data_IF_910338950098
#
_entry.id   IF_910338950098
#
_cell.length_a   1.000
_cell.length_b   1.000
_cell.length_c   1.000
_cell.angle_alpha   90.00
_cell.angle_beta   90.00
_cell.angle_gamma   90.00
#
_symmetry.space_group_name_H-M   'P 1'
#
loop_
_entity.id
_entity.type
_entity.pdbx_description
1 polymer ?
#
# COMPACT_ATOMS: atom_id res chain seq x y z
N UNK A 1 -15.07 8.01 28.22
CA UNK A 1 -14.97 7.02 27.44
C UNK A 1 -16.65 6.39 27.56
N UNK A 2 -16.47 5.97 26.54
CA UNK A 2 -17.67 4.74 26.52
C UNK A 2 -17.98 3.42 27.61
N UNK A 3 -18.77 2.90 28.33
CA UNK A 3 -19.51 2.04 28.81
C UNK A 3 -18.77 0.68 28.38
N UNK A 4 -18.09 0.78 28.06
CA UNK A 4 -18.15 -0.63 27.20
C UNK A 4 -18.29 -2.01 27.74
N UNK A 5 -19.76 -3.09 27.53
CA UNK A 5 -19.40 -4.00 28.31
C UNK A 5 -19.59 -5.07 27.78
N UNK A 6 -19.59 -5.11 26.44
CA UNK A 6 -19.42 -6.62 25.23
C UNK A 6 -18.00 -6.21 24.22
N UNK A 7 -17.08 -6.61 23.90
CA UNK A 7 -16.31 -7.02 23.31
C UNK A 7 -16.42 -8.30 22.40
N UNK A 8 -16.53 -7.74 20.91
CA UNK A 8 -17.29 -8.92 20.00
C UNK A 8 -16.00 -8.99 18.78
N UNK A 9 -15.40 -10.38 18.45
CA UNK A 9 -14.91 -10.88 17.85
C UNK A 9 -15.24 -11.38 16.91
N UNK A 10 -14.95 -10.90 15.51
CA UNK A 10 -15.71 -11.47 14.39
C UNK A 10 -14.47 -12.31 13.51
N UNK A 11 -14.48 -13.53 13.02
CA UNK A 11 -13.83 -13.88 12.35
C UNK A 11 -14.84 -13.77 10.36
N UNK A 12 -14.34 -12.99 9.30
CA UNK A 12 -15.33 -13.08 8.57
C UNK A 12 -14.95 -13.86 7.52
N UNK A 13 -15.95 -15.09 7.05
CA UNK A 13 -15.44 -15.36 5.75
C UNK A 13 -16.70 -14.70 4.47
N UNK A 14 -16.75 -15.43 3.15
CA UNK A 14 -17.40 -14.84 2.30
C UNK A 14 -18.89 -14.87 2.62
N UNK A 15 -19.62 -16.19 3.18
CA UNK A 15 -20.46 -16.26 3.28
C UNK A 15 -21.04 -16.51 4.96
N UNK A 16 -19.93 -16.48 5.93
CA UNK A 16 -20.32 -17.05 7.24
C UNK A 16 -19.48 -15.96 7.85
N UNK A 17 -19.90 -15.72 9.18
CA UNK A 17 -19.07 -14.67 10.04
C UNK A 17 -19.03 -15.91 11.60
N UNK A 18 -18.32 -16.18 12.11
CA UNK A 18 -18.28 -17.02 13.38
C UNK A 18 -17.91 -15.75 14.50
N UNK A 19 -18.51 -15.85 15.56
CA UNK A 19 -18.67 -14.71 16.54
C UNK A 19 -18.56 -15.30 17.56
N UNK A 20 -17.14 -14.23 18.73
CA UNK A 20 -17.48 -14.71 19.99
C UNK A 20 -17.29 -13.42 20.55
N UNK A 21 -17.91 -13.51 22.26
CA UNK A 21 -17.94 -12.28 23.16
C UNK A 21 -16.97 -12.63 24.13
N UNK A 22 -16.44 -11.53 24.54
CA UNK A 22 -15.98 -11.26 25.84
C UNK A 22 -16.57 -10.46 27.00
N UNK A 23 -17.45 -10.23 27.59
CA UNK A 23 -17.97 -9.62 28.83
C UNK A 23 -16.63 -8.65 29.44
N UNK A 24 -16.99 -7.82 30.07
CA UNK A 24 -16.59 -6.64 30.89
C UNK A 24 -15.89 -7.49 32.19
N UNK A 25 -15.01 -7.37 32.11
CA UNK A 25 -14.03 -8.40 33.46
C UNK A 25 -13.57 -9.16 33.23
N UNK A 26 -12.98 -10.35 34.16
CA UNK A 26 -11.86 -11.51 33.89
C UNK A 26 -12.66 -12.64 33.06
N UNK A 27 -13.80 -12.55 33.19
CA UNK A 27 -14.70 -13.86 32.85
C UNK A 27 -13.76 -14.70 31.15
N UNK A 28 -13.87 -15.79 30.78
CA UNK A 28 -13.38 -16.51 29.60
C UNK A 28 -14.31 -16.21 28.35
N UNK A 29 -13.74 -15.66 27.56
CA UNK A 29 -14.19 -15.15 25.76
C UNK A 29 -15.07 -16.63 25.60
N UNK A 30 -16.35 -16.20 25.16
CA UNK A 30 -17.64 -17.44 24.62
C UNK A 30 -17.84 -17.07 23.30
N UNK A 31 -17.82 -18.99 22.71
CA UNK A 31 -17.91 -18.37 21.60
C UNK A 31 -19.58 -18.43 21.24
N UNK A 32 -20.17 -17.34 20.59
CA UNK A 32 -21.75 -17.30 20.67
C UNK A 32 -22.48 -17.89 19.47
N UNK A 33 -21.45 -18.76 18.14
CA UNK A 33 -21.71 -19.44 16.97
C UNK A 33 -21.92 -18.59 15.65
N UNK A 34 -22.36 -19.33 14.58
CA UNK A 34 -22.00 -18.82 13.53
C UNK A 34 -23.15 -17.84 13.06
N UNK A 35 -23.39 -17.25 12.29
CA UNK A 35 -23.93 -16.10 11.50
C UNK A 35 -23.92 -16.14 9.72
N UNK A 36 -24.93 -15.73 9.09
CA UNK A 36 -24.66 -15.72 7.70
C UNK A 36 -23.88 -14.28 7.77
N UNK A 37 -23.26 -14.08 6.84
CA UNK A 37 -22.57 -12.92 6.55
C UNK A 37 -23.85 -11.54 5.38
N UNK A 38 -24.75 -11.09 6.18
CA UNK A 38 -25.34 -10.59 6.14
C UNK A 38 -25.72 -9.59 6.99
N UNK A 39 -26.34 -8.39 6.12
CA UNK A 39 -26.45 -6.94 7.37
C UNK A 39 -28.10 -7.33 8.33
N UNK A 40 -28.86 -8.44 7.99
CA UNK A 40 -30.01 -8.55 8.69
C UNK A 40 -29.55 -9.01 9.89
N UNK A 41 -28.64 -10.55 9.62
CA UNK A 41 -28.21 -11.03 10.96
C UNK A 41 -27.35 -10.87 11.50
N UNK A 42 -26.44 -9.43 11.05
CA UNK A 42 -25.37 -8.55 11.37
C UNK A 42 -26.40 -7.87 12.60
N UNK A 43 -27.52 -7.16 12.12
CA UNK A 43 -28.15 -6.59 12.98
C UNK A 43 -29.36 -6.87 13.74
N UNK A 44 -29.72 -8.49 13.82
CA UNK A 44 -30.40 -9.22 14.63
C UNK A 44 -29.22 -9.24 16.03
N UNK A 45 -28.28 -9.98 15.22
CA UNK A 45 -27.24 -9.93 16.53
C UNK A 45 -26.57 -8.95 17.37
N UNK A 46 -26.61 -8.08 16.62
CA UNK A 46 -26.25 -6.52 17.13
C UNK A 46 -26.89 -6.36 18.52
N UNK A 47 -28.52 -6.12 18.11
CA UNK A 47 -29.61 -5.42 18.61
C UNK A 47 -30.23 -7.01 19.80
N UNK A 48 -29.40 -8.27 19.38
CA UNK A 48 -29.32 -8.56 20.78
C UNK A 48 -28.21 -9.05 21.94
N UNK A 49 -27.00 -8.61 21.40
CA UNK A 49 -26.48 -8.51 22.27
C UNK A 49 -26.40 -7.04 23.63
N UNK A 50 -27.19 -5.90 23.02
CA UNK A 50 -27.18 -4.98 24.20
C UNK A 50 -27.35 -3.47 22.80
N UNK A 51 -27.45 -2.63 24.22
CA UNK A 51 -27.14 -1.09 23.78
C UNK A 51 -26.21 -0.41 22.26
N UNK A 52 -25.57 -0.11 21.24
CA UNK A 52 -24.88 0.05 20.69
C UNK A 52 -23.97 0.73 21.49
N UNK A 53 -23.73 1.52 22.57
CA UNK A 53 -22.51 2.11 22.78
C UNK A 53 -22.02 1.00 24.21
N UNK A 54 -22.92 0.04 24.32
CA UNK A 54 -22.23 -0.85 25.05
C UNK A 54 -21.28 -1.76 24.50
N UNK A 55 -21.39 -1.70 22.77
CA UNK A 55 -20.43 -2.83 22.63
C UNK A 55 -19.14 -1.63 21.75
N UNK A 56 -18.05 -2.95 21.45
CA UNK A 56 -17.14 -2.65 21.05
C UNK A 56 -16.87 -3.79 19.43
N UNK A 57 -16.77 -3.57 18.73
CA UNK A 57 -16.57 -4.78 17.11
C UNK A 57 -15.25 -4.60 16.78
N UNK A 58 -14.86 -6.36 16.69
CA UNK A 58 -13.67 -6.13 15.86
C UNK A 58 -14.06 -7.16 14.80
N UNK A 59 -13.25 -6.86 13.77
CA UNK A 59 -12.80 -8.16 12.89
C UNK A 59 -11.33 -7.72 11.85
N UNK A 60 -10.88 -9.11 11.29
CA UNK A 60 -9.29 -9.26 11.06
C UNK A 60 -9.69 -8.37 9.05
N UNK A 61 -8.84 -7.68 8.78
CA UNK A 61 -8.92 -6.64 7.40
C UNK A 61 -8.64 -8.04 6.71
N UNK A 62 -9.80 -7.88 5.81
CA UNK A 62 -9.37 -9.55 5.00
C UNK A 62 -10.27 -9.06 3.36
N UNK A 63 -9.98 -10.03 2.25
CA UNK A 63 -11.20 -10.00 0.98
C UNK A 63 -12.35 -9.38 1.20
N UNK A 64 -13.55 -9.34 2.75
CA UNK A 64 -14.63 -8.77 2.95
C UNK A 64 -14.81 -7.48 2.93
N UNK A 65 -13.25 -7.09 3.02
CA UNK A 65 -13.25 -5.22 2.43
C UNK A 65 -14.09 -4.37 3.82
N UNK A 66 -14.17 -2.94 3.71
CA UNK A 66 -14.75 -2.25 4.95
C UNK A 66 -16.44 -2.24 5.22
N UNK A 67 -17.09 -2.61 4.17
CA UNK A 67 -18.64 -3.16 4.26
C UNK A 67 -19.20 -3.22 5.55
N UNK A 68 -18.68 -4.42 6.37
CA UNK A 68 -19.28 -4.52 7.73
C UNK A 68 -18.68 -3.34 8.85
N UNK A 69 -17.48 -3.04 8.58
CA UNK A 69 -17.22 -1.69 9.69
C UNK A 69 -17.97 -0.49 9.54
N UNK A 70 -18.31 0.14 8.30
CA UNK A 70 -19.40 1.14 7.41
C UNK A 70 -21.04 0.64 7.96
N UNK A 71 -21.09 -0.74 8.07
CA UNK A 71 -22.63 -1.41 8.52
C UNK A 71 -23.04 -1.04 9.93
N UNK A 72 -21.43 -1.49 10.80
CA UNK A 72 -21.75 -1.11 11.96
C UNK A 72 -21.98 -0.30 12.52
N UNK A 73 -20.92 1.15 11.96
CA UNK A 73 -20.96 2.39 12.16
C UNK A 73 -22.09 3.32 12.50
N UNK A 74 -23.01 2.41 11.07
CA UNK A 74 -24.54 3.13 10.43
C UNK A 74 -25.36 2.74 12.01
N UNK A 75 -24.56 1.78 12.61
CA UNK A 75 -25.98 1.92 13.58
C UNK A 75 -25.12 2.17 15.06
N UNK A 76 -24.28 3.12 14.93
CA UNK A 76 -23.88 3.78 16.30
C UNK A 76 -22.77 3.08 16.94
N UNK A 77 -22.49 1.75 16.22
CA UNK A 77 -21.87 0.64 17.43
C UNK A 77 -20.33 0.38 16.34
N UNK A 78 -19.87 1.05 17.79
CA UNK A 78 -17.66 1.03 17.37
C UNK A 78 -17.43 -0.13 16.98
N UNK A 79 -16.73 0.18 15.70
CA UNK A 79 -15.72 -1.03 14.81
C UNK A 79 -14.22 -0.90 15.11
N UNK A 80 -13.60 -1.90 15.32
CA UNK A 80 -12.06 -1.95 14.70
C UNK A 80 -11.67 -3.08 14.37
N UNK A 81 -11.29 -2.43 12.77
CA UNK A 81 -10.51 -3.29 11.80
C UNK A 81 -9.37 -3.57 12.01
N UNK A 82 -8.50 -4.33 11.93
CA UNK A 82 -7.38 -5.06 12.68
C UNK A 82 -6.67 -5.65 11.26
N UNK A 83 -5.52 -5.37 11.19
CA UNK A 83 -4.78 -5.66 10.55
C UNK A 83 -3.57 -7.07 10.87
N UNK A 84 -4.10 -8.47 9.91
CA UNK A 84 -3.91 -9.71 10.19
C UNK A 84 -1.87 -9.72 10.40
N UNK A 85 -1.16 -9.17 10.17
CA UNK A 85 0.07 -8.80 10.64
C UNK A 85 -0.05 -8.27 12.22
N UNK A 86 -0.62 -7.56 12.46
CA UNK A 86 -0.35 -6.97 13.72
C UNK A 86 -1.28 -7.94 14.99
N UNK A 87 -2.19 -8.73 14.34
CA UNK A 87 -2.85 -9.50 15.23
C UNK A 87 -1.31 -10.31 16.82
N UNK A 88 -1.69 -10.11 17.64
CA UNK A 88 -0.30 -10.86 18.68
C UNK A 88 -0.62 -12.50 18.51
N UNK A 89 0.51 -13.45 18.03
CA UNK A 89 0.06 -14.93 17.92
C UNK A 89 0.93 -15.16 19.40
N UNK A 90 0.44 -16.45 19.41
CA UNK A 90 1.48 -17.21 20.51
C UNK A 90 2.27 -18.39 19.97
N UNK A 91 2.99 -18.60 20.80
CA UNK A 91 4.05 -19.56 20.42
C UNK A 91 3.51 -20.90 20.52
N UNK A 92 3.37 -21.63 19.28
CA UNK A 92 2.93 -22.81 19.77
C UNK A 92 1.12 -23.25 18.97
N UNK A 93 0.60 -21.69 18.86
CA UNK A 93 -0.84 -22.18 18.18
C UNK A 93 -0.55 -22.63 16.59
N UNK A 94 -0.37 -24.42 16.72
CA UNK A 94 -0.64 -24.68 15.42
C UNK A 94 -2.16 -24.71 14.67
N UNK A 95 -3.31 -24.97 15.39
CA UNK A 95 -4.37 -25.30 14.83
C UNK A 95 -5.18 -23.82 14.71
N UNK A 96 -5.61 -23.71 13.42
CA UNK A 96 -6.33 -22.62 12.83
C UNK A 96 -7.76 -23.55 13.02
N UNK A 97 -8.94 -22.50 13.58
CA UNK A 97 -9.96 -22.43 13.14
C UNK A 97 -11.14 -21.28 13.79
N UNK A 98 -11.99 -21.09 12.22
CA UNK A 98 -12.92 -19.96 12.52
C UNK A 98 -13.16 -19.59 14.22
N UNK A 99 -13.36 -20.36 14.74
CA UNK A 99 -14.36 -20.30 16.47
C UNK A 99 -12.91 -19.81 17.24
N UNK A 100 -11.53 -20.47 17.23
CA UNK A 100 -10.25 -20.16 17.73
C UNK A 100 -10.24 -18.61 17.37
N UNK A 101 -10.02 -17.62 16.09
CA UNK A 101 -9.76 -16.60 15.35
C UNK A 101 -10.75 -15.61 16.42
N UNK A 102 -11.96 -16.23 16.11
CA UNK A 102 -13.18 -15.15 16.47
C UNK A 102 -12.48 -14.72 18.41
N UNK A 103 -12.75 -16.06 18.91
CA UNK A 103 -12.56 -16.16 20.26
C UNK A 103 -11.20 -15.38 21.30
N UNK A 104 -10.04 -15.57 20.40
CA UNK A 104 -8.74 -14.97 20.30
C UNK A 104 -8.99 -13.10 20.03
N UNK A 105 -10.09 -12.58 18.60
CA UNK A 105 -10.22 -11.54 18.73
C UNK A 105 -11.04 -10.89 19.69
N UNK A 106 -11.99 -11.12 19.83
CA UNK A 106 -12.73 -10.58 21.54
C UNK A 106 -11.94 -10.29 23.07
N UNK A 107 -11.24 -11.66 23.07
CA UNK A 107 -10.08 -11.23 23.84
C UNK A 107 -9.06 -10.43 23.70
N UNK A 108 -8.34 -10.37 22.91
CA UNK A 108 -7.45 -9.18 22.57
C UNK A 108 -8.20 -8.02 22.58
N UNK A 109 -9.38 -7.66 21.63
CA UNK A 109 -10.01 -6.50 21.75
C UNK A 109 -10.30 -6.08 23.29
N UNK A 110 -11.11 -6.77 23.97
CA UNK A 110 -11.31 -6.64 25.40
C UNK A 110 -9.79 -6.31 26.50
N UNK A 111 -8.78 -6.84 25.87
CA UNK A 111 -7.37 -6.46 26.62
C UNK A 111 -6.29 -5.37 25.97
N UNK A 112 -7.11 -4.72 25.14
CA UNK A 112 -6.56 -3.56 24.37
C UNK A 112 -5.09 -3.57 23.62
N UNK A 113 -5.30 -5.10 23.53
CA UNK A 113 -3.74 -5.23 22.56
C UNK A 113 -3.76 -5.35 20.93
N UNK A 114 -5.40 -4.59 20.85
CA UNK A 114 -5.36 -4.85 18.79
C UNK A 114 -5.23 -3.63 18.48
N UNK A 115 -4.61 -3.63 17.37
CA UNK A 115 -4.21 -2.39 17.07
C UNK A 115 -5.25 -1.90 15.43
N UNK A 116 -6.02 -0.86 15.82
CA UNK A 116 -6.77 -0.62 14.44
C UNK A 116 -5.93 -0.35 13.14
N UNK A 117 -6.45 -1.02 11.81
CA UNK A 117 -6.05 0.04 10.61
C UNK A 117 -7.02 1.32 10.82
N UNK A 118 -6.09 2.14 9.65
CA UNK A 118 -7.58 3.32 9.13
C UNK A 118 -7.93 2.89 8.33
N UNK A 119 -9.10 2.73 7.98
CA UNK A 119 -10.28 2.69 7.41
C UNK A 119 -10.17 3.91 6.15
N UNK A 120 -10.53 3.77 4.68
CA UNK A 120 -10.35 4.70 4.01
C UNK A 120 -11.94 5.32 3.73
N UNK A 121 -12.37 6.18 3.57
CA UNK A 121 -13.36 6.63 2.78
C UNK A 121 -13.89 5.68 1.33
N UNK A 122 -14.69 5.95 1.05
CA UNK A 122 -15.21 5.82 -0.02
C UNK A 122 -14.34 5.84 -1.70
N UNK A 123 -13.88 7.13 -1.92
CA UNK A 123 -12.98 7.88 -2.90
C UNK A 123 -11.60 7.34 -2.37
N UNK A 124 -11.46 7.21 -1.34
CA UNK A 124 -9.81 6.78 -1.23
C UNK A 124 -9.78 5.09 -1.11
N UNK A 125 -10.89 4.23 -1.21
CA UNK A 125 -10.77 2.90 -1.27
C UNK A 125 -11.28 2.51 -2.61
N UNK A 126 -11.73 3.68 -3.90
CA UNK A 126 -11.67 3.65 -5.27
C UNK A 126 -10.25 3.57 -5.37
N UNK A 127 -9.87 4.76 -5.04
CA UNK A 127 -8.52 4.67 -5.67
C UNK A 127 -7.42 4.05 -5.54
N UNK A 128 -7.69 3.30 -4.31
CA UNK A 128 -6.90 2.27 -4.39
C UNK A 128 -7.17 0.78 -5.09
N UNK A 129 -8.35 1.13 -5.49
CA UNK A 129 -8.63 -0.67 -6.30
C UNK A 129 -8.22 -0.19 -7.73
N UNK A 130 -8.13 1.43 -8.04
CA UNK A 130 -7.63 2.15 -9.56
C UNK A 130 -6.37 1.45 -9.13
N UNK A 131 -5.58 1.54 -8.74
CA UNK A 131 -4.06 1.86 -8.56
C UNK A 131 -3.50 0.53 -8.20
N UNK A 132 -4.31 -0.80 -7.70
CA UNK A 132 -3.78 -1.82 -7.37
C UNK A 132 -3.76 -2.77 -8.69
N UNK A 133 -5.56 -2.47 -9.23
CA UNK A 133 -5.47 -2.89 -10.70
C UNK A 133 -4.27 -2.35 -11.61
N UNK A 134 -3.96 -1.25 -11.63
CA UNK A 134 -2.60 -0.65 -12.68
C UNK A 134 -1.71 -1.66 -11.80
N UNK A 135 -1.31 -2.36 -10.81
CA UNK A 135 -0.29 -2.54 -10.41
C UNK A 135 -0.09 -4.30 -10.61
N UNK A 136 -1.83 -4.77 -10.71
CA UNK A 136 -1.64 -6.23 -11.50
C UNK A 136 -1.41 -6.18 -12.57
N UNK A 137 -1.93 -5.40 -13.40
CA UNK A 137 -1.58 -5.35 -14.96
C UNK A 137 -0.22 -4.74 -14.74
N UNK A 138 0.80 -4.30 -14.64
CA UNK A 138 2.31 -4.43 -14.57
C UNK A 138 2.57 -5.94 -14.06
N UNK A 139 2.41 -6.23 -13.41
CA UNK A 139 2.70 -7.86 -13.09
C UNK A 139 2.49 -8.69 -13.96
N UNK A 140 1.17 -8.71 -14.57
CA UNK A 140 0.87 -9.51 -15.47
C UNK A 140 1.24 -9.39 -17.19
N UNK A 141 2.01 -8.15 -16.91
CA UNK A 141 3.04 -7.78 -18.60
C UNK A 141 4.14 -8.43 -18.11
N UNK A 142 4.76 -8.07 -16.82
CA UNK A 142 6.25 -8.73 -16.51
C UNK A 142 6.38 -10.31 -16.87
N UNK A 143 5.26 -10.58 -16.19
CA UNK A 143 5.06 -12.22 -16.64
C UNK A 143 4.54 -12.54 -17.79
N UNK A 144 4.22 -11.63 -18.71
CA UNK A 144 3.84 -12.08 -20.25
C UNK A 144 5.16 -12.02 -21.33
N UNK A 145 5.79 -11.06 -20.23
CA UNK A 145 7.53 -10.88 -21.30
C UNK A 145 8.01 -11.94 -20.55
N UNK A 146 7.94 -12.19 -19.95
CA UNK A 146 9.01 -13.26 -19.56
C UNK A 146 8.41 -14.77 -19.96
N UNK A 147 7.67 -15.50 -20.23
CA UNK A 147 7.33 -16.45 -20.59
C UNK A 147 7.80 -16.28 -22.38
N UNK A 148 7.52 -15.12 -23.10
CA UNK A 148 8.05 -14.67 -24.45
C UNK A 148 9.54 -15.28 -24.41
N UNK A 149 10.25 -14.17 -23.26
CA UNK A 149 12.03 -14.55 -23.45
C UNK A 149 12.22 -15.85 -23.09
N UNK A 150 11.59 -16.65 -22.17
CA UNK A 150 12.13 -17.75 -22.17
C UNK A 150 11.54 -18.89 -23.16
N UNK A 151 10.06 -18.60 -23.80
CA UNK A 151 10.07 -19.32 -25.22
C UNK A 151 11.29 -19.13 -26.16
N UNK A 152 11.88 -17.57 -26.21
CA UNK A 152 12.83 -17.87 -27.68
C UNK A 152 14.30 -18.19 -27.02
N UNK A 153 14.02 -18.31 -25.92
CA UNK A 153 15.52 -18.85 -24.75
C UNK A 153 15.49 -20.49 -25.51
N UNK A 154 14.54 -21.15 -25.29
CA UNK A 154 14.38 -22.59 -25.61
C UNK A 154 14.66 -22.58 -27.22
N UNK A 155 14.46 -22.17 -28.20
CA UNK A 155 14.50 -21.86 -29.55
C UNK A 155 16.03 -21.21 -29.90
N UNK A 156 16.92 -20.93 -28.95
CA UNK A 156 18.03 -20.63 -28.86
C UNK A 156 18.32 -19.11 -29.62
N UNK A 157 17.40 -18.71 -29.69
CA UNK A 157 16.79 -17.33 -30.16
C UNK A 157 17.35 -15.91 -29.23
N UNK A 158 18.09 -15.27 -29.45
CA UNK A 158 18.82 -13.95 -28.69
C UNK A 158 18.33 -12.89 -29.56
N UNK A 159 18.33 -11.79 -28.48
CA UNK A 159 18.23 -10.42 -29.41
C UNK A 159 20.01 -9.85 -29.82
N UNK A 160 20.31 -9.16 -30.94
CA UNK A 160 21.42 -8.65 -31.17
C UNK A 160 21.62 -8.02 -30.19
N UNK A 161 23.09 -8.03 -29.97
CA UNK A 161 24.24 -7.52 -29.15
C UNK A 161 23.68 -6.21 -29.19
N UNK A 162 23.81 -5.32 -28.06
CA UNK A 162 23.92 -4.42 -27.59
C UNK A 162 22.15 -3.42 -27.68
N UNK A 163 21.38 -4.30 -27.99
CA UNK A 163 19.84 -4.33 -28.36
C UNK A 163 18.99 -4.45 -26.74
N UNK A 164 18.68 -3.51 -26.33
CA UNK A 164 18.00 -3.68 -25.15
C UNK A 164 16.54 -4.32 -24.92
N UNK A 165 16.24 -5.08 -24.15
CA UNK A 165 14.78 -6.02 -24.12
C UNK A 165 13.85 -4.68 -23.89
N UNK A 166 12.47 -4.66 -24.48
CA UNK A 166 11.51 -4.08 -25.01
C UNK A 166 11.89 -2.41 -25.33
N UNK A 167 12.94 -1.95 -25.93
CA UNK A 167 13.53 -0.95 -26.59
C UNK A 167 12.63 -1.48 -28.10
N UNK A 168 12.12 0.07 -28.41
CA UNK A 168 11.58 -0.01 -30.26
C UNK A 168 12.52 -0.74 -31.23
N UNK A 169 13.60 -1.24 -30.97
CA UNK A 169 14.85 -1.57 -31.86
C UNK A 169 14.72 -3.02 -31.21
N UNK A 170 14.24 -3.21 -30.17
CA UNK A 170 14.13 -5.24 -29.61
C UNK A 170 12.32 -5.17 -30.25
N UNK A 171 11.30 -4.43 -30.78
CA UNK A 171 10.20 -4.68 -31.01
C UNK A 171 9.99 -4.90 -32.27
N UNK A 172 11.02 -3.90 -32.74
CA UNK A 172 11.29 -4.20 -34.47
C UNK A 172 11.66 -5.49 -34.70
N UNK A 173 13.01 -5.60 -34.16
CA UNK A 173 13.54 -7.32 -33.98
C UNK A 173 12.53 -8.62 -33.64
N UNK A 174 11.82 -8.25 -32.90
CA UNK A 174 10.94 -9.38 -32.82
C UNK A 174 10.11 -9.76 -33.80
N UNK A 175 9.37 -8.60 -34.23
CA UNK A 175 8.32 -8.28 -35.70
C UNK A 175 8.98 -9.09 -36.64
N UNK A 176 10.03 -9.04 -36.81
CA UNK A 176 10.92 -9.42 -37.97
C UNK A 176 11.29 -11.66 -37.41
N UNK A 177 11.11 -11.62 -36.93
CA UNK A 177 11.05 -13.31 -36.46
C UNK A 177 9.66 -14.35 -37.10
N UNK A 178 10.51 -15.15 -37.51
CA UNK A 178 9.66 -15.65 -37.82
C UNK A 178 10.07 -17.65 -37.63
N UNK A 179 9.17 -18.37 -37.58
CA UNK A 179 9.76 -19.67 -37.19
C UNK A 179 9.27 -20.82 -38.26
N UNK A 180 10.34 -22.01 -38.48
CA UNK A 180 9.95 -22.86 -39.80
C UNK A 180 8.24 -23.60 -39.29
N UNK A 181 8.18 -23.95 -38.35
CA UNK A 181 7.05 -24.87 -37.44
C UNK A 181 5.86 -23.67 -37.60
N UNK A 182 4.55 -24.54 -38.14
CA UNK A 182 3.61 -23.56 -38.05
C UNK A 182 3.00 -23.56 -36.45
N UNK A 183 2.93 -24.34 -36.00
CA UNK A 183 2.61 -24.29 -34.44
C UNK A 183 3.79 -23.39 -33.74
N UNK A 184 4.89 -23.17 -33.50
CA UNK A 184 5.69 -22.40 -33.38
C UNK A 184 5.51 -20.74 -33.63
N UNK A 185 5.08 -20.55 -34.57
CA UNK A 185 4.77 -19.16 -35.15
C UNK A 185 3.21 -18.78 -34.43
N UNK A 186 2.00 -19.79 -34.41
CA UNK A 186 1.11 -19.20 -33.70
C UNK A 186 1.08 -19.14 -32.03
N UNK A 187 2.22 -19.86 -31.38
CA UNK A 187 2.81 -19.68 -29.66
C UNK A 187 3.44 -18.19 -29.96
N UNK A 188 4.40 -18.03 -30.57
CA UNK A 188 5.04 -16.82 -30.98
C UNK A 188 4.08 -15.25 -30.48
N UNK A 189 3.05 -15.88 -32.06
CA UNK A 189 2.37 -14.76 -32.30
C UNK A 189 1.12 -14.43 -30.64
N UNK A 190 1.03 -15.61 -30.22
CA UNK A 190 -0.06 -15.59 -28.86
C UNK A 190 0.88 -14.69 -28.26
N UNK A 191 2.06 -15.22 -27.64
CA UNK A 191 3.16 -14.80 -26.54
C UNK A 191 2.70 -13.17 -26.83
N UNK A 192 3.26 -12.03 -27.89
CA UNK A 192 2.83 -11.20 -28.78
C UNK A 192 1.58 -10.21 -28.47
N UNK A 193 0.63 -10.73 -28.52
CA UNK A 193 -0.63 -10.72 -28.68
C UNK A 193 -1.06 -10.56 -27.10
N UNK A 194 -1.13 -10.88 -26.14
CA UNK A 194 -0.65 -11.08 -24.80
C UNK A 194 -0.17 -10.26 -24.27
N UNK A 195 1.30 -9.45 -24.60
CA UNK A 195 1.99 -8.31 -24.13
C UNK A 195 1.34 -7.23 -24.57
N UNK A 196 0.73 -7.41 -25.92
CA UNK A 196 -0.08 -5.88 -26.26
C UNK A 196 -1.56 -5.46 -25.94
N UNK A 197 -2.00 -6.67 -25.31
CA UNK A 197 -3.17 -6.73 -24.00
C UNK A 197 -3.17 -6.12 -23.48
N UNK A 198 -1.89 -6.30 -22.54
CA UNK A 198 -1.88 -6.06 -21.18
C UNK A 198 -1.30 -4.54 -21.32
N UNK A 199 -0.42 -4.69 -21.82
CA UNK A 199 0.48 -2.55 -22.77
C UNK A 199 -1.34 -1.93 -22.72
N UNK A 200 -2.23 -2.72 -23.92
CA UNK A 200 -3.32 -1.22 -23.67
C UNK A 200 -4.33 -1.22 -22.34
N UNK A 201 -4.45 -2.76 -22.07
CA UNK A 201 -5.02 -2.33 -20.57
C UNK A 201 -4.31 -1.60 -19.38
N UNK A 202 -2.90 -1.65 -19.49
CA UNK A 202 -2.11 -0.51 -18.65
C UNK A 202 -2.58 0.81 -19.06
N UNK A 203 -2.89 0.68 -20.37
CA UNK A 203 -2.74 2.79 -20.77
C UNK A 203 -4.07 3.15 -20.60
N UNK A 204 -4.97 2.43 -20.75
CA UNK A 204 -6.34 2.46 -20.00
C UNK A 204 -6.90 2.88 -19.03
N UNK A 205 -5.61 1.77 -17.96
CA UNK A 205 -5.88 2.18 -16.45
C UNK A 205 -5.28 3.62 -15.95
N UNK A 206 -4.16 3.63 -16.93
CA UNK A 206 -2.95 5.03 -16.86
C UNK A 206 -3.64 6.61 -16.95
N UNK A 207 -5.18 5.94 -18.17
CA UNK A 207 -5.62 7.36 -18.60
C UNK A 207 -6.79 8.07 -17.27
N UNK A 208 -7.46 7.00 -16.57
CA UNK A 208 -8.20 6.88 -15.51
C UNK A 208 -7.72 7.28 -14.25
N UNK A 209 -6.36 7.25 -14.00
CA UNK A 209 -5.42 7.62 -12.91
C UNK A 209 -5.02 8.97 -13.35
N UNK A 210 -5.44 9.40 -14.37
CA UNK A 210 -4.95 10.61 -15.03
C UNK A 210 -5.96 11.97 -14.73
N UNK A 211 -6.94 11.35 -15.28
CA UNK A 211 -8.37 11.83 -14.94
C UNK A 211 -8.64 11.68 -13.22
N UNK A 212 -8.50 11.17 -12.51
CA UNK A 212 -8.28 11.25 -10.99
C UNK A 212 -7.31 12.10 -10.56
N UNK A 213 -6.04 12.55 -10.66
CA UNK A 213 -4.83 13.21 -10.63
C UNK A 213 -5.47 14.54 -10.49
N UNK A 214 -6.09 15.31 -11.49
CA UNK A 214 -6.51 16.49 -12.18
C UNK A 214 -7.89 16.64 -11.59
N UNK A 215 -8.80 15.51 -11.12
CA UNK A 215 -10.22 16.06 -10.82
C UNK A 215 -10.23 16.10 -8.89
N UNK A 216 -10.20 15.03 -8.87
CA UNK A 216 -9.99 14.67 -7.51
C UNK A 216 -10.20 15.62 -5.99
N UNK A 217 -10.68 15.61 -4.80
CA UNK A 217 -10.05 16.16 -4.02
C UNK A 217 -8.86 16.15 -3.55
N UNK A 218 -7.94 14.83 -4.03
CA UNK A 218 -6.88 14.90 -3.83
C UNK A 218 -5.89 15.52 -4.80
N UNK A 219 -6.29 16.04 -5.73
CA UNK A 219 -5.23 16.84 -6.70
C UNK A 219 -4.09 17.50 -5.99
N UNK A 220 -4.30 18.26 -5.58
CA UNK A 220 -3.47 19.93 -4.48
C UNK A 220 -2.38 18.89 -4.20
N UNK A 221 -2.52 17.35 -3.36
CA UNK A 221 -1.55 16.89 -2.58
C UNK A 221 -0.94 16.04 -3.67
N UNK A 222 -1.68 15.67 -4.67
CA UNK A 222 -0.67 14.47 -5.46
C UNK A 222 0.02 15.62 -6.81
N UNK A 223 -0.41 16.78 -6.88
CA UNK A 223 0.88 17.49 -7.90
C UNK A 223 1.72 18.04 -6.85
N UNK A 224 1.49 18.67 -5.68
CA UNK A 224 2.56 19.30 -4.70
C UNK A 224 3.72 17.86 -4.37
N UNK A 225 3.20 15.92 -4.44
CA UNK A 225 3.80 15.02 -4.42
C UNK A 225 4.74 15.32 -5.80
N UNK A 226 4.66 15.68 -6.66
CA UNK A 226 5.43 15.68 -8.10
C UNK A 226 6.14 16.41 -7.99
N UNK A 227 6.74 17.62 -7.14
CA UNK A 227 7.80 18.02 -7.36
C UNK A 227 8.88 17.54 -6.72
N UNK A 228 8.65 16.79 -6.09
CA UNK A 228 10.07 15.49 -5.50
C UNK A 228 10.33 14.90 -6.96
N UNK A 229 12.12 14.79 -6.73
CA UNK A 229 12.49 13.83 -7.44
C UNK A 229 12.05 12.55 -7.97
N UNK A 230 11.69 11.75 -8.97
CA UNK A 230 11.01 10.45 -9.42
C UNK A 230 9.93 10.15 -9.21
N UNK A 231 8.91 11.05 -8.34
CA UNK A 231 7.90 10.94 -7.97
C UNK A 231 7.15 11.92 -9.18
N UNK A 232 6.40 10.47 -9.90
CA UNK A 232 6.09 11.08 -11.07
C UNK A 232 4.52 11.21 -10.81
N UNK A 233 3.35 11.29 -11.61
CA UNK A 233 1.69 11.43 -11.36
C UNK A 233 1.97 9.67 -10.58
N UNK A 234 1.53 8.77 -11.30
CA UNK A 234 1.38 7.42 -10.85
C UNK A 234 1.70 6.92 -9.32
N UNK A 235 2.81 7.59 -9.14
CA UNK A 235 3.81 7.26 -7.79
C UNK A 235 3.15 8.30 -6.95
N UNK A 236 2.95 9.63 -7.31
CA UNK A 236 2.04 10.60 -6.68
C UNK A 236 0.53 10.09 -6.33
N UNK A 237 0.04 9.77 -7.10
CA UNK A 237 -1.45 9.03 -6.85
C UNK A 237 -1.28 7.48 -6.15
N UNK A 238 -0.26 6.73 -6.19
CA UNK A 238 -0.39 5.59 -5.62
C UNK A 238 -0.06 6.04 -4.01
N UNK A 239 0.31 6.90 -3.32
CA UNK A 239 0.93 7.46 -2.09
C UNK A 239 0.24 7.73 -1.69
N UNK A 240 -0.98 8.58 -2.32
CA UNK A 240 -2.40 9.60 -1.56
C UNK A 240 -3.32 8.30 -1.51
N UNK A 241 -3.43 7.34 -2.65
CA UNK A 241 -4.38 6.88 -2.77
C UNK A 241 -4.16 5.29 -0.65
N UNK A 242 -2.53 5.19 -0.63
CA UNK A 242 -2.20 4.00 -0.03
C UNK A 242 -1.91 4.59 1.48
N UNK A 243 -1.74 6.18 1.49
CA UNK A 243 -1.47 6.52 2.51
C UNK A 243 -2.71 7.11 3.37
N UNK A 244 -3.92 7.95 2.49
CA UNK A 244 -4.55 8.69 3.11
C UNK A 244 -4.17 10.00 3.32
N UNK A 245 -4.83 10.04 4.52
CA UNK A 245 -4.30 11.59 4.94
C UNK A 245 -3.04 11.63 6.42
N UNK A 246 -2.37 12.29 5.73
CA UNK A 246 -1.00 12.46 5.99
C UNK A 246 -0.88 12.94 7.64
N UNK A 247 -1.80 13.66 8.13
CA UNK A 247 -1.64 14.10 9.54
C UNK A 247 -2.16 13.24 10.49
N UNK A 248 -2.67 12.31 9.77
CA UNK A 248 -2.77 10.70 11.11
C UNK A 248 -1.66 10.63 11.36
N UNK A 249 -0.40 10.54 10.75
CA UNK A 249 0.81 10.42 11.53
C UNK A 249 1.34 11.35 12.66
N UNK A 250 1.74 11.27 13.55
CA UNK A 250 1.61 12.62 14.48
C UNK A 250 3.25 12.99 14.21
N UNK A 251 3.89 12.40 13.42
CA UNK A 251 5.24 12.38 13.07
C UNK A 251 5.81 11.57 11.54
N UNK A 252 6.69 11.58 11.48
CA UNK A 252 7.32 11.09 10.11
C UNK A 252 7.66 9.32 10.10
N UNK A 253 8.46 9.45 11.41
CA UNK A 253 8.63 7.71 11.58
C UNK A 253 7.64 7.05 12.12
N UNK A 254 6.61 7.28 11.82
CA UNK A 254 5.07 6.70 11.99
C UNK A 254 4.82 6.21 10.53
N UNK A 255 4.81 7.47 9.54
CA UNK A 255 4.75 6.79 8.42
C UNK A 255 5.99 5.84 7.60
N UNK A 256 7.21 5.94 7.94
CA UNK A 256 8.26 5.31 7.92
C UNK A 256 7.84 3.80 8.19
N UNK A 257 7.37 3.85 9.66
CA UNK A 257 6.95 2.50 9.87
C UNK A 257 6.05 1.94 9.60
N UNK A 258 4.70 2.22 9.21
CA UNK A 258 3.78 1.97 8.41
C UNK A 258 4.04 1.59 7.14
N UNK A 259 4.96 2.38 6.14
CA UNK A 259 5.45 1.48 5.06
C UNK A 259 6.66 0.20 5.71
N UNK A 260 6.78 -0.24 6.45
CA UNK A 260 7.93 -1.33 6.75
C UNK A 260 9.30 -0.68 6.28
N UNK A 261 9.39 0.78 6.18
CA UNK A 261 11.25 0.98 6.40
C UNK A 261 11.91 1.13 7.32
N UNK A 262 11.32 0.96 8.57
CA UNK A 262 12.24 1.06 9.55
C UNK A 262 13.62 -0.34 9.97
N UNK A 263 14.51 -0.83 10.59
CA UNK A 263 14.83 -1.03 10.66
C UNK A 263 14.67 -2.20 11.98
N UNK A 264 14.96 -3.30 11.70
CA UNK A 264 14.75 -4.33 12.99
C UNK A 264 15.63 -4.08 14.04
N UNK A 265 15.67 -3.78 15.60
CA UNK A 265 15.94 -3.70 16.72
C UNK A 265 16.17 -4.72 17.62
N UNK A 266 17.07 -5.14 17.94
CA UNK A 266 17.19 -5.83 18.85
C UNK A 266 17.85 -5.15 20.46
N UNK A 267 17.37 -4.25 21.20
CA UNK A 267 18.79 -3.73 21.79
C UNK A 267 18.51 -4.85 23.97
N UNK A 268 19.57 -4.69 24.26
CA UNK A 268 19.42 -5.32 25.35
C UNK A 268 20.47 -4.53 26.48
N UNK A 269 20.50 -4.01 27.47
CA UNK A 269 21.59 -3.07 28.08
C UNK A 269 22.00 -2.05 27.44
N UNK A 270 23.32 -1.86 27.06
CA UNK A 270 24.17 -1.10 26.58
C UNK A 270 24.51 -1.77 24.85
N UNK A 271 24.25 -3.11 25.01
CA UNK A 271 23.58 -3.42 23.31
C UNK A 271 23.13 -3.25 22.67
N UNK A 272 23.32 -2.79 21.73
CA UNK A 272 22.48 -2.19 20.11
C UNK A 272 22.51 -2.66 19.28
N UNK A 273 21.72 -3.77 18.44
CA UNK A 273 21.50 -4.50 17.03
C UNK A 273 20.94 -4.66 15.91
N UNK A 274 21.22 -3.82 14.68
CA UNK A 274 20.37 -3.19 14.01
C UNK A 274 20.18 -4.39 12.79
N UNK A 275 19.30 -4.72 12.40
CA UNK A 275 19.32 -5.70 11.20
C UNK A 275 18.67 -5.23 10.15
N UNK A 276 17.99 -5.99 8.93
CA UNK A 276 17.52 -5.28 8.03
C UNK A 276 15.96 -4.74 8.69
N UNK A 277 15.41 -3.87 7.17
CA UNK A 277 14.00 -3.70 7.45
C UNK A 277 13.18 -4.27 8.14
N UNK A 278 12.34 -3.56 9.03
CA UNK A 278 10.97 -4.72 8.93
C UNK A 278 10.15 -5.46 8.17
N UNK A 279 10.07 -4.53 7.17
CA UNK A 279 9.28 -5.02 6.05
C UNK A 279 7.82 -5.04 6.09
N UNK A 280 7.47 -4.79 7.58
CA UNK A 280 5.85 -5.11 7.97
C UNK A 280 5.04 -3.75 7.41
N UNK A 281 3.69 -3.72 7.32
CA UNK A 281 3.22 -2.58 7.13
C UNK A 281 2.92 -2.66 5.31
N UNK A 282 2.59 -1.38 4.88
CA UNK A 282 1.99 -1.85 3.18
C UNK A 282 3.30 -1.14 2.47
N UNK A 283 2.97 -2.53 1.68
CA UNK A 283 3.91 -3.02 0.74
C UNK A 283 4.17 -2.14 -0.94
N UNK A 284 3.27 -1.32 -0.87
CA UNK A 284 2.74 -0.60 -2.45
C UNK A 284 3.67 0.79 -2.08
N UNK A 285 3.78 0.98 -1.12
CA UNK A 285 4.19 2.05 -0.38
C UNK A 285 5.73 2.12 -0.38
N UNK A 286 6.23 0.85 -0.13
CA UNK A 286 7.40 0.71 0.33
C UNK A 286 8.03 0.20 -1.18
N UNK A 287 7.55 -0.59 -2.77
CA UNK A 287 8.05 -0.86 -3.20
C UNK A 287 7.95 0.29 -4.36
N UNK A 288 6.78 1.33 -4.31
CA UNK A 288 6.85 2.04 -4.99
C UNK A 288 8.16 3.56 -4.38
N UNK A 289 8.16 4.06 -3.47
CA UNK A 289 9.27 4.97 -3.01
C UNK A 289 10.88 3.87 -3.37
N UNK A 290 10.87 3.04 -2.75
CA UNK A 290 12.17 2.20 -3.45
C UNK A 290 12.77 2.69 -4.20
N UNK A 291 12.00 2.22 -5.70
CA UNK A 291 12.02 2.28 -7.36
C UNK A 291 12.30 3.94 -7.73
N UNK A 292 11.59 4.78 -7.16
CA UNK A 292 11.93 5.92 -6.79
C UNK A 292 13.44 6.53 -6.61
N UNK A 293 13.82 5.96 -5.53
CA UNK A 293 14.87 6.21 -4.50
C UNK A 293 16.44 5.97 -5.67
N UNK A 294 15.74 5.32 -6.74
CA UNK A 294 17.35 5.01 -7.66
C UNK A 294 17.66 6.51 -8.27
N UNK A 295 16.61 7.50 -8.54
CA UNK A 295 17.37 8.99 -8.89
C UNK A 295 18.10 9.20 -8.54
N UNK A 296 17.77 8.91 -6.92
CA UNK A 296 19.00 9.89 -5.94
C UNK A 296 20.54 9.38 -6.29
N UNK A 297 20.87 8.44 -7.11
CA UNK A 297 22.34 8.45 -7.32
C UNK A 297 23.05 9.38 -7.92
N UNK A 298 22.11 9.95 -8.89
CA UNK A 298 22.20 10.98 -9.88
C UNK A 298 22.46 12.27 -9.19
N UNK A 299 23.40 13.04 -9.65
CA UNK A 299 23.65 14.68 -9.39
C UNK A 299 22.37 15.47 -9.41
N UNK A 300 22.15 16.26 -8.40
CA UNK A 300 20.77 17.08 -8.01
C UNK A 300 20.63 17.97 -9.52
N UNK A 301 19.70 17.85 -9.68
CA UNK A 301 19.54 18.58 -11.52
C UNK A 301 17.77 19.14 -11.38
N UNK A 302 17.44 20.04 -11.56
CA UNK A 302 15.95 20.81 -12.36
C UNK A 302 15.92 20.53 -13.75
N UNK A 303 15.57 19.59 -14.57
CA UNK A 303 15.58 20.03 -15.92
C UNK A 303 14.82 18.86 -16.69
N UNK A 304 13.86 19.21 -17.87
CA UNK A 304 12.86 18.50 -18.19
C UNK A 304 11.39 18.45 -17.66
N UNK A 305 11.06 16.90 -17.57
CA UNK A 305 10.00 16.85 -17.07
C UNK A 305 9.78 17.23 -15.30
N UNK A 306 10.85 17.37 -14.62
CA UNK A 306 10.81 17.55 -13.13
C UNK A 306 10.66 19.06 -13.41
N UNK A 307 11.15 19.91 -14.29
CA UNK A 307 10.90 21.56 -14.44
C UNK A 307 9.84 21.74 -14.26
N UNK A 308 9.23 21.36 -15.52
CA UNK A 308 7.74 21.25 -16.07
C UNK A 308 6.40 21.03 -14.37
N UNK A 309 6.89 19.98 -13.85
CA UNK A 309 6.17 19.87 -12.80
C UNK A 309 5.95 20.49 -11.57
N UNK A 310 7.28 21.44 -11.45
CA UNK A 310 7.65 21.99 -10.66
C UNK A 310 6.79 23.65 -11.04
N UNK A 311 6.13 24.04 -12.18
CA UNK A 311 5.61 25.27 -12.65
C UNK A 311 4.54 25.25 -11.85
N UNK A 312 3.65 26.77 -11.68
CA UNK A 312 3.01 26.69 -10.53
C UNK A 312 2.49 25.99 -9.26
N UNK A 313 3.70 25.33 -9.21
CA UNK A 313 3.80 24.87 -7.41
C UNK A 313 3.48 25.84 -6.61
N UNK A 314 3.70 25.64 -5.05
CA UNK A 314 3.84 26.70 -4.22
C UNK A 314 5.21 26.97 -3.99
N UNK A 315 5.78 28.23 -3.69
CA UNK A 315 7.37 27.90 -2.82
C UNK A 315 7.49 27.15 -1.65
N UNK A 316 7.53 27.04 -0.82
CA UNK A 316 7.32 25.88 0.09
C UNK A 316 7.51 24.55 -0.09
N UNK A 317 6.63 23.89 -1.00
CA UNK A 317 6.50 23.11 -1.88
C UNK A 317 8.17 22.49 -2.18
N UNK A 318 8.39 23.45 -3.21
CA UNK A 318 9.51 23.62 -4.05
C UNK A 318 11.18 23.50 -3.74
N UNK A 319 10.54 24.49 -2.11
CA UNK A 319 11.59 24.81 -1.05
C UNK A 319 12.28 22.98 -0.58
N UNK A 320 10.65 22.89 -0.19
CA UNK A 320 11.09 20.99 0.66
C UNK A 320 11.50 19.91 -0.44
N UNK A 321 11.45 20.26 -1.78
CA UNK A 321 11.73 19.45 -2.42
C UNK A 321 12.99 19.57 -3.08
N UNK A 322 13.55 20.86 -3.16
CA UNK A 322 14.78 21.27 -3.58
C UNK A 322 16.14 20.76 -2.71
N UNK A 323 15.81 21.04 -1.36
CA UNK A 323 15.73 20.33 0.29
C UNK A 323 15.85 18.51 0.36
N UNK A 324 15.30 18.46 0.07
CA UNK A 324 15.13 16.40 -0.67
C UNK A 324 16.31 16.10 -1.64
N UNK A 325 15.86 17.30 -2.64
CA UNK A 325 16.90 16.23 -3.66
C UNK A 325 18.74 16.12 -3.10
N UNK A 326 18.98 17.43 -2.50
CA UNK A 326 20.35 17.48 -2.62
C UNK A 326 20.79 16.66 -0.93
N UNK A 327 19.75 16.18 -0.20
CA UNK A 327 20.07 15.99 1.25
C UNK A 327 20.04 14.04 0.78
N UNK A 328 19.25 13.57 -0.11
CA UNK A 328 19.33 12.69 -0.35
C UNK A 328 20.02 12.00 -1.30
N UNK A 329 20.33 12.83 -2.35
CA UNK A 329 21.66 12.34 -3.27
C UNK A 329 22.86 12.15 -2.15
N UNK A 330 23.66 13.29 -1.22
CA UNK A 330 24.18 13.42 -0.37
C UNK A 330 24.40 12.34 0.48
N UNK A 331 22.82 11.61 0.95
CA UNK A 331 22.90 10.14 1.58
C UNK A 331 23.02 9.37 0.89
N UNK A 332 22.78 8.82 -0.07
CA UNK A 332 23.06 8.10 -1.20
C UNK A 332 24.75 7.66 -1.43
N UNK A 333 25.33 8.37 -1.53
CA UNK A 333 26.99 8.70 -1.74
C UNK A 333 27.75 8.36 -0.70
N UNK A 334 27.10 8.94 0.81
CA UNK A 334 28.00 8.59 1.90
C UNK A 334 27.32 7.08 2.55
N UNK A 335 26.42 6.68 2.16
CA UNK A 335 26.71 4.89 2.44
C UNK A 335 26.78 4.60 1.47
N UNK A 336 27.35 4.77 0.35
CA UNK A 336 27.65 3.63 -0.97
C UNK A 336 29.01 3.68 -0.61
N UNK A 337 29.47 4.80 -0.15
CA UNK A 337 30.86 4.91 0.30
C UNK A 337 31.74 4.45 1.43
N UNK A 338 30.74 4.35 2.04
CA UNK A 338 30.78 3.40 3.27
C UNK A 338 30.84 1.86 2.85
N UNK A 339 31.07 1.48 1.54
CA UNK A 339 31.36 -0.04 1.18
C UNK A 339 29.95 -0.66 0.72
N UNK A 340 28.76 0.15 1.85
CA UNK A 340 27.42 -0.67 1.70
C UNK A 340 26.63 -0.82 0.32
N UNK A 341 26.01 -2.01 -0.19
CA UNK A 341 25.70 -2.21 -1.59
C UNK A 341 24.76 -0.99 -2.15
N UNK A 342 24.65 -0.84 -3.10
CA UNK A 342 23.51 0.47 -3.97
C UNK A 342 21.97 -0.10 -3.34
N UNK A 343 21.62 -1.63 -2.89
CA UNK A 343 20.30 -1.24 -2.42
C UNK A 343 20.14 -1.36 -1.31
N UNK A 344 21.00 -1.35 -0.39
CA UNK A 344 21.17 -0.59 1.09
C UNK A 344 21.44 1.27 1.22
N UNK A 345 21.98 1.49 0.25
CA UNK A 345 21.51 2.72 0.07
C UNK A 345 20.67 3.69 -0.53
N UNK A 346 19.63 3.34 -1.32
CA UNK A 346 18.12 3.29 -1.80
C UNK A 346 17.15 3.22 -1.00
N UNK A 347 17.27 1.81 -0.34
CA UNK A 347 16.30 1.42 0.98
C UNK A 347 16.70 2.95 2.42
N UNK A 348 17.95 3.41 2.61
CA UNK A 348 18.06 4.27 3.78
C UNK A 348 17.46 5.78 3.10
N UNK A 349 17.31 5.84 1.59
CA UNK A 349 17.75 7.25 1.08
C UNK A 349 15.46 6.81 0.78
N UNK A 350 14.96 6.07 0.71
CA UNK A 350 13.60 5.55 0.83
C UNK A 350 13.07 5.48 1.63
N UNK A 351 13.68 5.67 3.46
CA UNK A 351 13.05 6.01 4.12
C UNK A 351 12.99 7.48 4.78
N UNK A 352 14.13 8.37 4.13
CA UNK A 352 14.03 9.65 4.61
C UNK A 352 12.86 9.87 3.54
N UNK A 353 12.90 9.91 2.05
CA UNK A 353 12.13 10.46 1.55
C UNK A 353 11.00 10.60 1.95
N UNK A 354 10.09 9.53 2.58
CA UNK A 354 9.02 9.56 3.29
C UNK A 354 8.50 11.10 4.16
N UNK A 355 9.84 11.06 5.26
CA UNK A 355 10.10 12.47 5.76
C UNK A 355 9.27 13.59 4.33
N UNK A 356 10.37 13.55 3.76
CA UNK A 356 9.62 14.70 2.74
C UNK A 356 8.35 14.80 2.23
N UNK A 357 7.82 14.01 1.83
CA UNK A 357 6.38 13.38 1.32
C UNK A 357 5.17 13.80 2.52
N UNK A 358 5.33 13.31 3.52
CA UNK A 358 4.96 13.61 4.85
C UNK A 358 4.72 15.11 4.82
N UNK A 359 5.96 16.01 4.95
CA UNK A 359 6.11 17.29 5.54
C UNK A 359 5.24 18.12 3.87
N UNK A 360 5.07 17.53 3.09
CA UNK A 360 4.42 18.02 1.53
C UNK A 360 3.16 17.85 1.80
N UNK A 361 2.42 16.52 2.38
CA UNK A 361 1.13 16.04 2.51
C UNK A 361 0.56 17.05 3.51
N UNK A 362 1.44 16.70 4.78
CA UNK A 362 0.42 17.61 6.04
C UNK A 362 0.45 19.29 5.49
N UNK A 363 1.65 19.45 4.88
CA UNK A 363 1.69 21.43 4.60
C UNK A 363 0.21 21.19 4.00
N UNK A 364 -0.40 20.59 2.94
CA UNK A 364 -1.38 20.63 1.52
C UNK A 364 -2.19 20.50 2.73
N UNK A 365 -2.56 19.40 3.41
CA UNK A 365 -3.92 19.07 3.89
C UNK A 365 -4.54 20.23 5.30
N UNK A 366 -3.09 21.15 5.69
CA UNK A 366 -3.50 22.55 6.51
C UNK A 366 -3.97 23.41 5.99
N UNK A 367 -3.16 23.54 4.52
CA UNK A 367 -3.97 24.62 3.69
C UNK A 367 -5.41 24.46 3.68
N UNK A 368 -5.68 23.22 2.90
CA UNK A 368 -7.53 22.80 2.72
C UNK A 368 -8.08 22.99 4.29
N UNK A 369 -7.60 22.89 5.61
CA UNK A 369 -8.33 23.25 6.52
C UNK A 369 -8.50 24.76 6.62
N UNK A 370 -7.55 25.15 6.48
CA UNK A 370 -7.83 26.71 6.63
C UNK A 370 -8.52 27.58 5.67
N UNK A 371 -8.62 27.37 4.18
CA UNK A 371 -9.31 27.73 3.23
C UNK A 371 -10.93 27.00 3.59
N UNK A 372 -11.08 26.12 4.27
CA UNK A 372 -12.45 25.49 4.53
C UNK A 372 -13.33 26.09 5.92
N UNK A 373 -12.38 26.43 6.76
CA UNK A 373 -12.58 27.55 8.11
C UNK A 373 -13.17 29.12 7.53
N UNK A 374 -12.37 29.83 6.34
CA UNK A 374 -12.62 31.07 6.00
C UNK A 374 -13.90 31.16 4.94
N UNK A 375 -14.60 29.90 4.29
CA UNK A 375 -16.00 29.72 3.37
C UNK A 375 -17.20 29.24 4.30
#
# INVERSE_FOLDING_TARGET
MKDVQKFVGLDVSKDSIAVAIADSGRGEPRFHGTIQNKPEDIRKLMKKLGKPESLLVCYEAGSSGYGIYRFLLSMDIDCMVVAPSLIPKRSGDRVKTDKRDSIRLAQLLRAGELTSVWVPDEDHEALRDLIRARHDAREDLQSSRQRLVHFLLRHGIRPPQGVRNWSVKHREWLKRLTFERASQRIVFREYLHAINEVEDRMKRIEAQIHEEALQSEHAPVIQALQTLRGVAEVTAVTLVAEIGQFSRFSNPRQLMSYAGLVPKEYSSGSSRWQGSITKTGNSQIRRSIVEVCWSYRHRPSLKGELLKRQEGQDPEEKRIAWKAKHRLHMKYHRISAKGKGGKVAVVAVARELLGFIWAIGCAIEDKQVSVSNVA
#
